data_IF_385083015902
#
_entry.id   IF_385083015902
#
_cell.length_a   1.000
_cell.length_b   1.000
_cell.length_c   1.000
_cell.angle_alpha   90.00
_cell.angle_beta   90.00
_cell.angle_gamma   90.00
#
_symmetry.space_group_name_H-M   'P 1'
#
loop_
_entity.id
_entity.type
_entity.pdbx_description
1 polymer ?
#
# COMPACT_ATOMS: atom_id res chain seq x y z
N UNK A 1 9.02 21.94 30.86
CA UNK A 1 9.39 22.81 29.53
C UNK A 1 8.62 22.89 28.02
N UNK A 2 7.81 23.68 28.08
CA UNK A 2 6.83 23.76 27.09
C UNK A 2 7.35 24.52 26.32
N UNK A 3 7.71 23.90 25.03
CA UNK A 3 8.07 24.69 24.07
C UNK A 3 6.83 24.88 22.82
N UNK A 4 6.42 26.55 23.12
CA UNK A 4 5.64 26.86 22.09
C UNK A 4 6.08 27.44 21.47
N UNK A 5 6.54 26.87 19.87
CA UNK A 5 6.68 26.94 18.75
C UNK A 5 6.21 28.08 18.29
N UNK A 6 6.91 29.34 17.70
CA UNK A 6 6.40 30.49 17.60
C UNK A 6 5.70 30.44 15.81
N UNK A 7 4.53 30.97 15.81
CA UNK A 7 3.51 30.57 14.54
C UNK A 7 4.50 30.76 13.38
N UNK A 8 5.75 31.79 12.96
CA UNK A 8 6.44 31.41 12.27
C UNK A 8 7.36 30.54 11.93
N UNK A 9 7.77 30.27 13.14
CA UNK A 9 8.47 28.73 12.99
C UNK A 9 7.66 27.39 12.41
N UNK A 10 6.13 27.56 12.95
CA UNK A 10 5.38 26.41 12.38
C UNK A 10 5.08 26.72 11.11
N UNK A 11 5.16 27.61 10.50
CA UNK A 11 4.38 27.76 9.38
C UNK A 11 5.79 27.91 8.33
N UNK A 12 7.01 27.86 8.86
CA UNK A 12 8.28 27.53 8.00
C UNK A 12 8.52 26.20 7.65
N UNK A 13 8.58 25.52 9.17
CA UNK A 13 8.47 23.83 9.52
C UNK A 13 7.15 23.05 8.43
N UNK A 14 6.05 23.96 8.25
CA UNK A 14 4.93 23.06 7.69
C UNK A 14 5.33 23.75 5.76
N UNK A 15 6.29 24.50 5.64
CA UNK A 15 6.58 24.81 4.05
C UNK A 15 7.47 23.82 4.01
N UNK A 16 8.27 23.68 4.27
CA UNK A 16 9.51 22.31 4.25
C UNK A 16 8.82 21.41 4.07
N UNK A 17 8.02 20.76 5.21
CA UNK A 17 7.62 19.65 5.01
C UNK A 17 6.53 19.17 3.69
N UNK A 18 6.04 20.13 3.29
CA UNK A 18 5.62 20.68 1.87
C UNK A 18 5.92 20.30 0.92
N UNK A 19 7.35 21.10 0.88
CA UNK A 19 8.22 21.03 -0.56
C UNK A 19 8.87 19.54 -0.33
N UNK A 20 9.49 19.06 1.23
CA UNK A 20 10.06 17.51 0.65
C UNK A 20 8.63 16.75 0.33
N UNK A 21 7.63 16.57 0.98
CA UNK A 21 6.24 16.00 0.16
C UNK A 21 6.08 16.11 -1.36
N UNK A 22 6.04 17.09 -1.78
CA UNK A 22 6.03 17.62 -3.45
C UNK A 22 7.21 17.23 -4.33
N UNK A 23 8.29 17.62 -3.47
CA UNK A 23 9.70 16.16 -4.20
C UNK A 23 9.60 14.80 -3.79
N UNK A 24 9.07 14.83 -2.97
CA UNK A 24 8.74 12.71 -2.85
C UNK A 24 8.06 12.17 -3.97
N UNK A 25 6.57 12.61 -3.50
CA UNK A 25 5.23 12.39 -4.06
C UNK A 25 5.09 13.02 -5.62
N UNK A 26 5.29 14.63 -6.18
CA UNK A 26 4.69 14.50 -7.17
C UNK A 26 4.22 15.74 -6.43
N UNK A 27 4.18 17.25 -7.35
CA UNK A 27 3.66 18.64 -7.39
C UNK A 27 2.21 18.67 -7.61
N UNK A 28 0.93 18.59 -6.85
CA UNK A 28 -0.02 18.99 -7.30
C UNK A 28 -0.77 19.71 -8.38
N UNK A 29 0.29 20.63 -8.82
CA UNK A 29 -0.26 21.73 -9.79
C UNK A 29 0.71 20.56 -11.19
N UNK A 30 1.43 20.05 -10.74
CA UNK A 30 2.22 19.08 -12.30
C UNK A 30 1.59 17.71 -12.49
N UNK A 31 1.26 17.22 -11.03
CA UNK A 31 1.07 15.55 -11.27
C UNK A 31 -0.08 15.16 -10.74
N UNK A 32 -0.97 14.17 -12.02
CA UNK A 32 -2.08 14.10 -11.49
C UNK A 32 -2.56 13.10 -10.32
N UNK A 33 -3.56 13.21 -9.49
CA UNK A 33 -3.69 12.10 -8.42
C UNK A 33 -2.96 10.98 -8.06
N UNK A 34 -3.46 10.00 -9.35
CA UNK A 34 -3.24 8.71 -9.88
C UNK A 34 -1.95 8.28 -9.57
N UNK A 35 -0.80 9.74 -10.46
CA UNK A 35 0.71 9.41 -10.36
C UNK A 35 1.19 9.61 -8.74
N UNK A 36 0.63 10.61 -7.84
CA UNK A 36 1.24 11.19 -6.81
C UNK A 36 0.81 9.90 -5.71
N UNK A 37 -0.28 8.94 -5.89
CA UNK A 37 -0.66 8.02 -5.42
C UNK A 37 0.36 6.65 -5.62
N UNK A 38 0.70 6.60 -7.11
CA UNK A 38 1.51 5.18 -7.29
C UNK A 38 2.77 5.68 -6.26
N UNK A 39 3.13 6.91 -6.69
CA UNK A 39 4.25 7.39 -6.30
C UNK A 39 4.30 7.14 -4.16
N UNK A 40 3.72 7.66 -3.86
CA UNK A 40 3.39 7.44 -2.24
C UNK A 40 3.18 6.14 -2.20
N UNK A 41 2.81 5.07 -3.00
CA UNK A 41 2.40 4.04 -2.32
C UNK A 41 3.28 3.08 -2.74
N UNK A 42 4.10 3.67 -4.09
CA UNK A 42 5.64 2.40 -4.32
C UNK A 42 6.44 2.99 -3.57
N UNK A 43 6.61 4.42 -2.82
CA UNK A 43 7.69 4.31 -2.10
C UNK A 43 7.79 4.22 -0.88
N UNK A 44 6.34 4.00 -0.26
CA UNK A 44 5.98 3.95 1.67
C UNK A 44 6.20 2.72 1.33
N UNK A 45 5.55 1.49 0.83
CA UNK A 45 5.47 0.34 0.35
C UNK A 45 6.80 -0.24 0.62
N UNK A 46 7.45 0.31 -0.42
CA UNK A 46 8.62 -0.11 -0.72
C UNK A 46 9.72 0.34 0.30
N UNK A 47 9.80 1.36 1.10
CA UNK A 47 10.28 1.37 2.03
C UNK A 47 10.10 0.51 3.49
N UNK A 48 8.99 0.49 3.92
CA UNK A 48 8.25 -0.86 4.69
C UNK A 48 8.78 -1.95 4.60
N UNK A 49 8.69 -2.28 3.47
CA UNK A 49 8.92 -3.40 3.31
C UNK A 49 10.66 -4.07 3.17
N UNK A 50 11.21 -3.17 2.71
CA UNK A 50 12.88 -3.08 3.04
C UNK A 50 13.07 -3.06 4.52
N UNK A 51 12.72 -2.16 5.25
CA UNK A 51 12.75 -2.47 6.98
C UNK A 51 12.25 -3.72 7.43
N UNK A 52 11.04 -3.55 7.30
CA UNK A 52 9.70 -4.76 7.35
C UNK A 52 10.85 -6.22 7.24
N UNK A 53 11.65 -6.73 6.14
CA UNK A 53 12.49 -7.67 5.77
C UNK A 53 13.65 -7.74 6.64
N UNK A 54 14.15 -6.93 7.57
CA UNK A 54 15.26 -6.91 8.47
C UNK A 54 14.61 -7.64 9.80
N UNK A 55 13.13 -6.74 10.31
CA UNK A 55 12.49 -6.58 11.76
C UNK A 55 11.96 -8.92 11.54
N UNK A 56 12.13 -9.31 10.00
CA UNK A 56 11.64 -10.80 10.25
C UNK A 56 12.92 -11.63 11.08
N UNK A 57 13.79 -11.15 11.15
CA UNK A 57 14.63 -11.83 11.93
C UNK A 57 14.36 -13.39 12.85
N UNK A 58 13.30 -12.35 13.37
CA UNK A 58 13.43 -13.28 15.04
C UNK A 58 12.52 -14.05 14.67
N UNK A 59 11.50 -14.83 14.04
CA UNK A 59 10.69 -15.66 13.19
C UNK A 59 11.21 -16.72 13.10
N UNK A 60 10.72 -17.63 12.84
CA UNK A 60 11.62 -18.75 12.78
C UNK A 60 11.23 -19.53 11.00
N UNK A 61 10.50 -18.66 10.08
CA UNK A 61 10.60 -18.86 8.64
C UNK A 61 11.04 -17.74 8.19
N UNK A 62 11.59 -16.83 9.27
CA UNK A 62 12.28 -15.29 8.48
C UNK A 62 12.67 -15.54 7.10
N UNK A 63 13.47 -16.38 6.71
CA UNK A 63 14.00 -16.38 5.35
C UNK A 63 13.10 -16.07 3.88
N UNK A 64 12.08 -17.04 4.05
CA UNK A 64 10.79 -16.64 3.20
C UNK A 64 10.40 -15.31 3.17
N UNK A 65 10.02 -14.96 4.71
CA UNK A 65 9.39 -14.01 4.78
C UNK A 65 10.01 -12.48 4.48
N UNK A 66 11.94 -12.80 4.37
CA UNK A 66 12.98 -11.69 4.46
C UNK A 66 13.15 -11.25 2.81
N UNK A 67 12.77 -12.73 1.82
CA UNK A 67 13.01 -12.42 0.34
C UNK A 67 11.92 -11.69 -0.15
N UNK A 68 10.70 -12.25 0.38
CA UNK A 68 9.28 -11.63 -0.13
C UNK A 68 9.32 -9.99 0.49
N UNK A 69 9.74 -9.53 1.03
CA UNK A 69 9.45 -8.31 2.01
C UNK A 69 10.94 -7.51 0.94
N UNK A 70 12.01 -7.86 0.82
CA UNK A 70 13.31 -7.15 0.59
C UNK A 70 12.66 -7.48 -1.25
N UNK A 71 12.84 -8.86 -2.25
CA UNK A 71 12.60 -8.32 -2.71
C UNK A 71 11.31 -7.24 -3.74
N UNK A 72 10.53 -7.62 -2.79
CA UNK A 72 9.26 -6.79 -3.53
C UNK A 72 9.13 -5.12 -3.17
N UNK A 73 10.36 -5.03 -2.03
CA UNK A 73 10.30 -3.51 -1.69
C UNK A 73 11.44 -2.66 -2.54
N UNK A 74 12.35 -3.97 -3.06
CA UNK A 74 13.38 -3.51 -3.73
C UNK A 74 12.62 -3.15 -5.47
N UNK A 75 11.59 -3.92 -5.85
CA UNK A 75 11.38 -3.81 -7.00
C UNK A 75 9.72 -2.56 -7.03
N UNK A 76 9.47 -2.27 -5.58
CA UNK A 76 8.25 -0.99 -6.05
C UNK A 76 9.36 -0.17 -5.48
N UNK A 77 10.37 -0.04 -5.14
CA UNK A 77 11.30 1.33 -5.21
C UNK A 77 11.91 1.92 -6.59
N UNK A 78 12.22 0.59 -7.13
CA UNK A 78 12.74 0.81 -8.22
C UNK A 78 11.09 1.21 -9.51
N UNK A 79 10.36 0.84 -9.00
CA UNK A 79 8.74 1.41 -9.81
C UNK A 79 8.81 2.70 -9.44
N UNK A 80 9.06 3.47 -8.33
CA UNK A 80 9.06 4.44 -7.92
C UNK A 80 9.70 5.61 -8.51
N UNK A 81 11.45 4.79 -8.60
CA UNK A 81 11.88 6.07 -9.42
C UNK A 81 11.88 5.94 -10.72
N UNK A 82 11.19 4.88 -11.71
CA UNK A 82 11.04 4.52 -12.80
C UNK A 82 9.83 5.63 -12.65
N UNK A 83 8.58 5.58 -12.44
CA UNK A 83 7.33 6.34 -12.41
C UNK A 83 8.20 7.84 -11.85
N UNK A 84 8.68 8.52 -11.21
CA UNK A 84 9.59 9.81 -10.77
C UNK A 84 10.34 10.09 -12.11
N UNK A 85 11.01 10.15 -12.72
CA UNK A 85 12.01 10.16 -13.96
C UNK A 85 11.32 10.20 -15.10
N UNK A 86 10.53 8.76 -15.42
CA UNK A 86 9.96 8.71 -16.84
C UNK A 86 8.58 8.98 -16.77
N UNK A 87 7.74 9.33 -15.60
CA UNK A 87 6.34 9.63 -15.58
C UNK A 87 5.42 8.82 -16.33
N UNK A 88 6.00 7.42 -16.98
CA UNK A 88 5.10 6.37 -17.10
C UNK A 88 4.45 5.49 -16.28
N UNK A 89 3.60 5.87 -15.10
CA UNK A 89 2.99 5.04 -14.22
C UNK A 89 1.57 4.49 -14.59
N UNK A 90 1.31 4.96 -15.99
CA UNK A 90 0.60 3.88 -16.28
C UNK A 90 0.81 2.81 -17.07
N UNK A 91 1.82 2.88 -17.78
CA UNK A 91 1.97 1.90 -18.31
C UNK A 91 3.05 0.89 -16.93
N UNK A 92 3.20 1.14 -16.14
CA UNK A 92 3.53 0.47 -14.84
C UNK A 92 2.27 -0.07 -13.81
N UNK A 93 1.23 0.27 -14.08
CA UNK A 93 -0.15 -0.11 -13.42
C UNK A 93 0.01 -1.55 -13.40
N UNK A 94 -0.10 -2.79 -14.02
CA UNK A 94 0.28 -4.05 -14.45
C UNK A 94 1.44 -4.33 -13.53
N UNK A 95 2.38 -4.39 -13.67
CA UNK A 95 3.67 -4.82 -12.76
C UNK A 95 3.30 -4.58 -11.52
N UNK A 96 2.88 -3.20 -11.18
CA UNK A 96 2.78 -2.82 -9.70
C UNK A 96 1.64 -3.32 -9.19
N UNK A 97 0.78 -3.81 -9.55
CA UNK A 97 -0.33 -4.66 -8.81
C UNK A 97 -0.05 -6.10 -8.84
N UNK A 98 0.69 -6.58 -9.92
CA UNK A 98 1.00 -8.17 -9.85
C UNK A 98 2.05 -8.20 -9.31
N UNK A 99 3.02 -7.44 -8.70
CA UNK A 99 3.73 -7.38 -7.24
C UNK A 99 2.89 -7.16 -5.80
N UNK A 100 2.42 -6.65 -6.07
CA UNK A 100 1.57 -6.72 -4.57
C UNK A 100 0.52 -7.97 -4.39
N UNK A 101 0.16 -8.81 -5.83
CA UNK A 101 -0.95 -9.50 -5.37
C UNK A 101 0.18 -10.90 -4.93
N UNK A 102 1.57 -10.82 -6.01
CA UNK A 102 2.30 -11.77 -5.92
C UNK A 102 3.10 -12.08 -4.30
N UNK A 103 2.90 -11.07 -3.77
CA UNK A 103 3.41 -10.49 -2.65
C UNK A 103 2.75 -11.27 -1.66
N UNK A 104 1.16 -10.30 -1.64
CA UNK A 104 0.16 -10.61 -0.74
C UNK A 104 -0.32 -12.48 -0.70
N UNK A 105 -0.37 -12.89 -1.92
CA UNK A 105 -0.23 -14.53 -2.09
C UNK A 105 0.76 -15.18 -1.73
N UNK A 106 1.93 -15.08 -1.54
CA UNK A 106 2.72 -15.46 -1.21
C UNK A 106 2.65 -15.59 0.74
N UNK A 107 2.86 -14.22 0.92
CA UNK A 107 2.75 -13.97 2.52
C UNK A 107 1.44 -14.65 3.24
N UNK A 108 0.14 -15.12 2.43
CA UNK A 108 -0.42 -16.12 2.95
C UNK A 108 0.01 -17.66 3.26
N UNK A 109 1.28 -17.84 2.77
CA UNK A 109 1.15 -19.17 3.19
C UNK A 109 1.96 -19.20 4.34
N UNK A 110 3.07 -18.06 4.69
CA UNK A 110 4.14 -17.86 5.07
C UNK A 110 3.70 -17.19 6.59
N UNK A 111 2.55 -16.00 6.68
CA UNK A 111 2.65 -15.04 7.57
C UNK A 111 0.62 -15.91 8.13
N UNK A 112 0.12 -16.86 8.24
CA UNK A 112 -0.81 -17.55 8.93
C UNK A 112 -2.48 -17.45 8.13
N UNK A 113 -2.39 -17.07 6.77
CA UNK A 113 -3.16 -17.44 5.89
C UNK A 113 -4.41 -16.69 6.43
N UNK A 114 -5.90 -17.13 6.61
CA UNK A 114 -7.10 -16.76 6.85
C UNK A 114 -6.83 -16.49 8.16
N UNK A 115 -5.85 -16.88 9.33
CA UNK A 115 -5.88 -16.52 10.79
C UNK A 115 -5.03 -15.70 11.09
N UNK A 116 -4.33 -14.97 9.69
CA UNK A 116 -2.95 -14.23 10.06
C UNK A 116 -3.52 -12.60 9.77
N UNK A 117 -2.81 -11.46 10.01
CA UNK A 117 -3.38 -10.35 9.75
C UNK A 117 -3.00 -9.55 8.23
N UNK A 118 -1.73 -10.63 7.64
CA UNK A 118 -1.48 -10.07 6.24
C UNK A 118 -2.79 -9.88 5.08
N UNK A 119 -3.74 -10.82 5.31
CA UNK A 119 -5.03 -10.72 4.45
C UNK A 119 -5.83 -9.97 4.10
N UNK A 120 -5.28 -8.95 4.88
CA UNK A 120 -6.22 -7.85 5.42
C UNK A 120 -6.28 -6.64 4.04
N UNK A 121 -4.38 -6.29 3.58
CA UNK A 121 -4.41 -5.94 3.17
C UNK A 121 -4.91 -6.25 1.37
N UNK A 122 -5.33 -6.62 0.98
CA UNK A 122 -6.08 -7.18 -0.17
C UNK A 122 -7.03 -6.05 -0.38
N UNK A 123 -7.65 -5.82 0.56
CA UNK A 123 -8.52 -4.34 0.56
C UNK A 123 -8.11 -2.80 0.33
N UNK A 124 -7.08 -2.54 0.75
CA UNK A 124 -6.30 -1.60 0.36
C UNK A 124 -5.99 -1.62 -0.63
N UNK A 125 -4.85 -2.34 -1.00
CA UNK A 125 -4.58 -3.00 -2.76
C UNK A 125 -5.49 -2.78 -3.21
N UNK A 126 -6.54 -3.53 -2.95
CA UNK A 126 -7.63 -3.15 -4.75
C UNK A 126 -8.52 -1.90 -4.66
N UNK A 127 -8.42 -1.48 -3.44
CA UNK A 127 -8.79 0.33 -3.48
C UNK A 127 -7.87 1.27 -4.14
N UNK A 128 -6.54 1.20 -3.97
CA UNK A 128 -5.37 1.62 -4.39
C UNK A 128 -5.37 1.37 -6.37
N UNK A 129 -5.89 -0.19 -6.42
CA UNK A 129 -5.73 -0.48 -7.82
C UNK A 129 -6.51 0.47 -8.48
N UNK A 130 -8.47 0.30 -7.84
CA UNK A 130 -9.04 1.13 -8.72
C UNK A 130 -9.05 2.41 -8.98
N UNK A 131 -8.61 3.46 -7.47
CA UNK A 131 -8.14 4.88 -7.91
C UNK A 131 -7.19 5.12 -9.13
N UNK A 132 -6.27 4.09 -8.87
CA UNK A 132 -4.91 4.24 -10.10
C UNK A 132 -5.55 4.18 -11.77
N UNK A 133 -6.84 3.23 -11.42
CA UNK A 133 -7.76 2.56 -13.24
C UNK A 133 -8.08 3.67 -13.91
N UNK A 134 -7.52 4.77 -14.65
CA UNK A 134 -8.01 5.52 -15.73
C UNK A 134 -8.86 5.36 -17.03
N UNK A 135 -8.67 3.91 -17.82
CA UNK A 135 -9.15 3.78 -18.81
C UNK A 135 -9.51 2.11 -18.87
N UNK A 136 -9.02 1.26 -18.01
CA UNK A 136 -9.11 0.02 -18.33
C UNK A 136 -10.68 -0.11 -17.66
N UNK A 137 -11.05 -1.49 -17.86
CA UNK A 137 -12.28 -1.81 -17.53
C UNK A 137 -11.92 -2.75 -15.95
N UNK A 138 -12.64 -1.84 -14.80
CA UNK A 138 -12.64 -2.01 -13.68
C UNK A 138 -13.56 -3.81 -13.25
N UNK A 139 -13.80 -3.83 -13.71
CA UNK A 139 -14.57 -5.44 -13.73
C UNK A 139 -13.10 -6.35 -13.60
N UNK A 140 -12.14 -6.11 -14.84
CA UNK A 140 -11.20 -7.48 -14.67
C UNK A 140 -10.52 -6.92 -13.25
N UNK A 141 -10.04 -5.87 -12.71
CA UNK A 141 -8.98 -5.99 -11.22
C UNK A 141 -10.02 -6.27 -10.34
N UNK A 142 -11.18 -6.23 -10.37
CA UNK A 142 -12.15 -6.84 -9.36
C UNK A 142 -12.05 -8.33 -9.47
N UNK A 143 -12.40 -9.15 -10.84
CA UNK A 143 -12.23 -10.45 -10.81
C UNK A 143 -11.15 -10.68 -10.45
N UNK A 144 -9.74 -10.13 -10.54
CA UNK A 144 -8.67 -10.90 -10.18
C UNK A 144 -8.03 -10.79 -8.80
N UNK A 145 -8.71 -9.78 -8.35
CA UNK A 145 -8.29 -9.55 -6.69
C UNK A 145 -9.15 -10.59 -6.08
N UNK A 146 -10.44 -11.00 -6.88
CA UNK A 146 -11.74 -11.43 -6.23
C UNK A 146 -10.94 -13.26 -6.59
N UNK A 147 -11.03 -13.69 -7.55
CA UNK A 147 -10.35 -14.67 -7.90
C UNK A 147 -8.87 -15.16 -6.97
N UNK A 148 -7.89 -14.22 -7.13
CA UNK A 148 -6.79 -14.44 -5.67
C UNK A 148 -6.99 -14.70 -4.76
N UNK A 149 -7.72 -13.99 -4.08
CA UNK A 149 -8.14 -14.28 -3.01
C UNK A 149 -9.29 -15.94 -2.56
N UNK A 150 -10.44 -15.78 -2.95
CA UNK A 150 -11.44 -17.12 -3.01
C UNK A 150 -10.33 -18.22 -3.47
N UNK A 151 -9.07 -18.03 -4.69
CA UNK A 151 -8.37 -19.21 -4.65
C UNK A 151 -7.26 -19.67 -3.54
N UNK A 152 -6.92 -18.32 -2.91
CA UNK A 152 -6.16 -18.73 -1.80
C UNK A 152 -7.10 -19.32 -0.19
N UNK A 153 -8.18 -18.78 -0.14
CA UNK A 153 -9.29 -19.41 0.87
C UNK A 153 -9.51 -20.86 0.72
N UNK A 154 -9.99 -21.16 -1.12
CA UNK A 154 -9.99 -22.65 -1.47
C UNK A 154 -8.65 -23.30 -1.24
N UNK A 155 -7.55 -23.08 -1.77
CA UNK A 155 -6.16 -23.73 -1.28
C UNK A 155 -5.80 -24.26 0.04
N UNK A 156 -6.36 -22.86 1.31
CA UNK A 156 -5.95 -23.52 2.43
C UNK A 156 -7.01 -24.30 3.12
N UNK A 157 -8.54 -24.28 2.42
CA UNK A 157 -9.41 -25.00 2.87
C UNK A 157 -9.08 -26.67 2.86
N UNK A 158 -8.62 -26.95 1.27
CA UNK A 158 -8.07 -28.25 0.97
C UNK A 158 -7.00 -28.76 1.25
N UNK A 159 -5.97 -27.50 1.48
CA UNK A 159 -4.12 -28.08 2.13
C UNK A 159 -4.13 -27.11 2.78
N UNK A 160 -4.57 -27.20 4.31
CA UNK A 160 -3.99 -26.19 5.81
C UNK A 160 -2.90 -26.40 6.06
N UNK A 161 -1.92 -27.85 5.82
CA UNK A 161 -0.44 -27.60 5.75
C UNK A 161 0.49 -26.98 4.98
N UNK A 162 0.44 -26.40 4.02
CA UNK A 162 0.75 -25.21 3.04
C UNK A 162 0.33 -23.89 4.21
N UNK A 163 -0.15 -23.55 4.67
CA UNK A 163 0.19 -22.22 5.57
C UNK A 163 0.77 -22.32 6.87
N UNK A 164 1.75 -21.88 7.36
CA UNK A 164 2.36 -21.53 8.59
C UNK A 164 1.61 -21.09 9.79
N UNK A 165 1.59 -21.76 11.21
CA UNK A 165 0.89 -21.61 11.93
C UNK A 165 1.55 -20.82 12.75
N UNK A 166 1.22 -19.78 13.36
CA UNK A 166 1.31 -19.02 14.99
C UNK A 166 2.37 -20.04 15.71
N UNK A 167 3.33 -19.78 16.19
CA UNK A 167 3.93 -20.38 17.11
C UNK A 167 2.66 -20.24 18.82
N UNK A 168 2.30 -18.87 19.06
CA UNK A 168 1.45 -18.45 20.16
C UNK A 168 0.41 -17.79 19.67
N UNK A 169 -0.66 -17.71 20.90
CA UNK A 169 -1.80 -16.76 20.31
C UNK A 169 -1.57 -15.10 20.15
N UNK A 170 -0.61 -14.78 21.42
CA UNK A 170 -0.25 -13.88 21.55
C UNK A 170 0.46 -13.22 20.21
N UNK A 171 0.91 -13.99 19.80
CA UNK A 171 1.37 -13.46 18.11
C UNK A 171 0.58 -13.52 17.03
N UNK A 172 -0.36 -14.18 17.17
CA UNK A 172 -1.26 -14.00 16.25
C UNK A 172 -1.88 -12.96 16.48
N UNK A 173 -2.56 -12.74 17.34
CA UNK A 173 -3.15 -10.98 18.00
C UNK A 173 -2.61 -10.02 17.42
N UNK A 174 -1.25 -10.07 18.01
CA UNK A 174 -1.00 -8.96 17.92
C UNK A 174 -0.58 -8.57 16.45
N UNK A 175 -0.20 -9.88 15.35
CA UNK A 175 -0.28 -9.88 13.94
C UNK A 175 -2.08 -9.19 13.35
N UNK A 176 -2.47 -10.01 13.65
CA UNK A 176 -4.18 -9.65 13.25
C UNK A 176 -4.30 -8.57 13.68
N UNK A 177 -4.75 -8.02 14.53
CA UNK A 177 -5.06 -6.93 15.29
C UNK A 177 -4.32 -5.59 15.24
N UNK A 178 -2.61 -6.08 15.10
CA UNK A 178 -2.10 -4.40 14.58
C UNK A 178 -2.36 -4.25 12.86
N UNK A 179 -2.24 -5.29 12.23
CA UNK A 179 -2.37 -5.20 10.41
C UNK A 179 -4.26 -4.84 10.31
N UNK A 180 -4.84 -5.44 11.08
CA UNK A 180 -6.81 -4.42 10.93
C UNK A 180 -6.97 -3.36 11.50
N UNK A 181 -5.97 -3.38 12.39
CA UNK A 181 -6.08 -1.28 12.95
C UNK A 181 -5.59 -0.12 11.65
N UNK A 182 -4.09 -0.98 11.15
CA UNK A 182 -3.22 -0.22 10.49
C UNK A 182 -4.21 -0.20 8.78
N UNK A 183 -4.62 -1.40 8.35
CA UNK A 183 -5.28 -1.40 7.08
C UNK A 183 -7.02 -0.70 7.13
N UNK A 184 -7.75 -0.25 8.65
CA UNK A 184 -8.78 0.12 8.93
C UNK A 184 -8.37 1.98 8.50
N UNK A 185 -7.06 2.43 8.76
CA UNK A 185 -6.63 3.71 8.92
C UNK A 185 -6.45 4.19 8.21
N UNK A 186 -5.43 3.52 7.09
CA UNK A 186 -5.11 3.36 5.67
C UNK A 186 -6.11 3.62 4.81
N UNK A 187 -6.92 2.74 4.62
CA UNK A 187 -8.27 2.60 3.97
C UNK A 187 -8.98 3.90 3.84
N UNK A 188 -9.41 4.19 5.05
CA UNK A 188 -9.98 4.95 5.61
C UNK A 188 -9.24 6.59 5.15
N UNK A 189 -8.24 6.63 5.52
CA UNK A 189 -7.65 7.53 4.91
C UNK A 189 -7.53 8.08 3.47
N UNK A 190 -7.31 6.92 2.33
CA UNK A 190 -7.54 6.61 1.05
C UNK A 190 -8.87 7.22 0.78
N UNK A 191 -9.63 6.65 1.25
CA UNK A 191 -11.20 7.21 1.16
C UNK A 191 -11.52 8.60 1.10
N UNK A 192 -10.52 8.83 2.26
CA UNK A 192 -11.15 10.43 2.54
C UNK A 192 -10.48 11.61 1.56
N UNK A 193 -9.00 11.26 1.40
CA UNK A 193 -8.44 11.67 -0.25
C UNK A 193 -9.33 11.91 -1.26
N UNK A 194 -9.67 10.53 -1.68
CA UNK A 194 -10.30 10.38 -3.23
C UNK A 194 -11.71 11.25 -2.93
N UNK A 195 -12.05 11.23 -1.55
CA UNK A 195 -13.56 12.41 -1.75
C UNK A 195 -13.40 13.62 -1.54
N UNK A 196 -12.02 14.01 -0.81
CA UNK A 196 -11.54 15.65 -1.15
C UNK A 196 -11.35 15.78 -1.93
N UNK A 197 -10.35 15.29 -3.04
CA UNK A 197 -10.14 15.74 -4.57
C UNK A 197 -11.29 15.51 -5.21
N UNK A 198 -12.39 14.77 -5.44
CA UNK A 198 -13.71 14.77 -5.87
C UNK A 198 -14.33 15.87 -5.83
N UNK A 199 -14.59 16.37 -4.25
CA UNK A 199 -15.45 17.60 -4.28
C UNK A 199 -14.69 18.90 -4.50
N UNK A 200 -13.40 18.66 -4.73
CA UNK A 200 -12.65 20.23 -4.98
C UNK A 200 -12.63 19.98 -6.60
N UNK A 201 -12.90 18.94 -7.51
CA UNK A 201 -13.57 18.58 -8.72
C UNK A 201 -14.71 19.46 -9.81
N UNK A 202 -15.37 19.06 -8.59
CA UNK A 202 -17.09 19.53 -8.45
C UNK A 202 -17.05 20.98 -8.37
N UNK A 203 -16.45 21.72 -7.27
CA UNK A 203 -16.10 22.88 -7.36
C UNK A 203 -15.69 23.85 -8.31
N UNK A 204 -14.60 23.30 -9.17
CA UNK A 204 -13.72 23.93 -10.16
C UNK A 204 -14.67 23.92 -11.38
N UNK A 205 -16.09 22.98 -11.39
CA UNK A 205 -16.71 22.88 -12.71
C UNK A 205 -17.71 23.92 -12.20
N UNK A 206 -18.60 24.06 -11.38
CA UNK A 206 -19.55 24.68 -11.03
C UNK A 206 -19.06 26.52 -11.00
N UNK A 207 -17.42 26.69 -11.00
CA UNK A 207 -17.31 28.21 -11.14
C UNK A 207 -16.85 28.09 -13.03
N UNK A 208 -17.22 27.19 -13.42
CA UNK A 208 -16.94 27.64 -15.12
C UNK A 208 -18.13 27.72 -16.14
N UNK A 209 -19.53 27.59 -15.09
CA UNK A 209 -20.40 27.75 -15.30
C UNK A 209 -21.40 28.95 -14.52
#
# INVERSE_FOLDING_TARGET
MNIKLQPEEVKNVTDIALKIIYFLFGDPKKNSLEHRLFNTVSFVNGILNIFGAFSSFYLENFLAIFFLNFISGTLLIGMYFISRIKSIYHSLFWPFNLIILIYLSWMWFFNGGSIGGNHYYFIPALVIATILLRKHNVWLVYLIYATSTAFLYGIEFFHRELVKSYSNDTERYLDAGGNYLFVQILTGLLIFILTRNLNIERKNRILFY
#
